data_IF_259240479877
#
_entry.id   IF_259240479877
#
_cell.length_a   1.000
_cell.length_b   1.000
_cell.length_c   1.000
_cell.angle_alpha   90.00
_cell.angle_beta   90.00
_cell.angle_gamma   90.00
#
_symmetry.space_group_name_H-M   'P 1'
#
loop_
_entity.id
_entity.type
_entity.pdbx_description
1 polymer ?
#
# COMPACT_ATOMS: atom_id res chain seq x y z
N UNK A 1 -14.82 12.30 2.75
CA UNK A 1 -13.78 11.49 3.41
C UNK A 1 -13.93 10.87 4.57
N UNK A 2 -13.80 9.69 5.27
CA UNK A 2 -14.45 8.84 6.30
C UNK A 2 -13.87 9.54 7.66
N UNK A 3 -14.96 9.92 8.61
CA UNK A 3 -14.35 10.87 9.78
C UNK A 3 -13.39 10.19 10.67
N UNK A 4 -12.01 11.37 10.61
CA UNK A 4 -11.37 10.34 11.40
C UNK A 4 -11.79 10.55 13.10
N UNK A 5 -11.98 9.56 14.41
CA UNK A 5 -11.66 9.89 15.02
C UNK A 5 -11.03 10.47 15.92
N UNK A 6 -11.10 11.59 17.30
CA UNK A 6 -10.88 12.34 17.62
C UNK A 6 -9.37 11.95 18.20
N UNK A 7 -9.34 10.83 19.61
CA UNK A 7 -8.60 9.95 19.76
C UNK A 7 -7.17 10.20 19.12
N UNK A 8 -7.62 9.34 17.58
CA UNK A 8 -6.29 9.03 16.58
C UNK A 8 -5.90 10.29 15.48
N UNK A 9 -6.82 11.58 15.60
CA UNK A 9 -6.23 12.83 14.72
C UNK A 9 -4.90 13.42 15.02
N UNK A 10 -4.63 13.61 15.88
CA UNK A 10 -3.47 13.94 16.12
C UNK A 10 -2.06 13.32 15.62
N UNK A 11 -2.38 12.11 15.82
CA UNK A 11 -1.03 10.74 15.03
C UNK A 11 -1.42 10.86 13.65
N UNK A 12 -3.00 10.82 13.17
CA UNK A 12 -2.79 10.79 11.17
C UNK A 12 -2.15 12.31 10.92
N UNK A 13 -2.15 13.48 11.86
CA UNK A 13 -1.93 14.59 11.58
C UNK A 13 0.08 14.48 11.03
N UNK A 14 0.50 13.57 11.99
CA UNK A 14 1.94 13.72 12.63
C UNK A 14 2.48 12.86 11.38
N UNK A 15 2.03 11.64 10.91
CA UNK A 15 2.22 10.67 9.58
C UNK A 15 2.21 11.36 8.62
N UNK A 16 1.10 12.30 8.58
CA UNK A 16 0.96 12.64 7.07
C UNK A 16 1.86 14.31 6.88
N UNK A 17 2.64 14.34 8.07
CA UNK A 17 3.24 15.96 7.69
C UNK A 17 4.65 14.87 7.65
N UNK A 18 5.20 13.68 7.92
CA UNK A 18 6.40 12.83 7.89
C UNK A 18 6.80 12.33 6.78
N UNK A 19 5.36 11.54 6.07
CA UNK A 19 5.38 11.48 4.70
C UNK A 19 5.49 12.46 3.40
N UNK A 20 5.02 14.03 3.69
CA UNK A 20 5.54 14.74 3.19
C UNK A 20 6.67 15.41 3.22
N UNK A 21 7.43 15.64 4.80
CA UNK A 21 8.92 15.79 4.64
C UNK A 21 9.71 14.21 3.86
N UNK A 22 9.25 13.39 4.18
CA UNK A 22 9.63 11.82 3.44
C UNK A 22 9.58 12.24 1.74
N UNK A 23 8.76 13.54 1.30
CA UNK A 23 8.87 13.07 -0.27
C UNK A 23 7.55 12.52 -0.84
N UNK A 24 7.22 11.25 0.27
CA UNK A 24 6.11 10.87 -0.51
C UNK A 24 4.56 11.10 -0.65
N UNK A 25 4.77 12.28 -0.61
CA UNK A 25 3.17 12.95 -0.64
C UNK A 25 3.51 14.55 -1.06
N UNK A 26 2.81 15.33 -1.64
CA UNK A 26 2.59 16.40 -2.06
C UNK A 26 1.38 16.70 -2.12
N UNK A 27 1.37 18.20 -1.78
CA UNK A 27 -0.02 19.15 -1.76
C UNK A 27 -0.57 18.63 -3.41
N UNK A 28 -1.73 18.49 -3.97
CA UNK A 28 -2.19 18.32 -5.48
C UNK A 28 -3.61 19.11 -5.58
N UNK A 29 -3.77 19.31 -6.27
CA UNK A 29 -5.16 20.18 -6.62
C UNK A 29 -6.08 19.64 -7.17
N UNK A 30 -5.59 18.56 -7.74
CA UNK A 30 -6.32 17.66 -8.88
C UNK A 30 -7.63 17.52 -8.14
N UNK A 31 -9.11 17.58 -9.29
CA UNK A 31 -10.94 17.14 -8.87
C UNK A 31 -11.50 15.84 -9.03
N UNK A 32 -9.93 14.80 -8.34
CA UNK A 32 -9.72 13.68 -7.77
C UNK A 32 -9.16 13.58 -6.78
N UNK A 33 -10.25 12.78 -5.60
CA UNK A 33 -9.42 12.88 -4.56
C UNK A 33 -10.23 11.25 -4.08
N UNK A 34 -9.23 10.00 -3.40
CA UNK A 34 -9.33 9.24 -3.34
C UNK A 34 -9.50 9.13 -1.74
N UNK A 35 -10.70 8.38 -1.19
CA UNK A 35 -11.09 8.05 0.41
C UNK A 35 -9.69 7.51 0.89
N UNK A 36 -9.49 7.72 2.11
CA UNK A 36 -8.45 7.18 2.62
C UNK A 36 -9.31 6.82 4.21
N UNK A 37 -8.57 6.03 5.29
CA UNK A 37 -8.78 6.09 6.49
C UNK A 37 -7.84 5.08 7.23
N UNK A 38 -7.65 5.40 8.20
CA UNK A 38 -6.68 4.33 9.27
C UNK A 38 -7.22 3.40 9.96
N UNK A 39 -6.26 2.69 10.06
CA UNK A 39 -6.41 1.16 10.70
C UNK A 39 -5.25 1.32 11.67
N UNK A 40 -5.58 1.00 13.14
CA UNK A 40 -4.47 0.13 13.99
C UNK A 40 -4.13 -1.12 13.73
N UNK A 41 -2.33 -1.50 13.66
CA UNK A 41 -2.35 -2.64 13.20
C UNK A 41 -2.46 -3.51 14.70
N UNK A 42 -2.09 -4.83 14.15
CA UNK A 42 -2.21 -5.52 15.73
C UNK A 42 -1.18 -5.43 16.56
N UNK A 43 -0.54 -4.43 16.31
CA UNK A 43 1.08 -4.30 17.75
C UNK A 43 -0.64 -3.09 18.89
N UNK A 44 -1.55 -2.75 18.24
CA UNK A 44 -2.40 -1.85 19.11
C UNK A 44 -2.13 -0.45 19.15
N UNK A 45 -0.67 -0.04 18.35
CA UNK A 45 -0.08 1.25 18.42
C UNK A 45 0.34 1.49 16.90
N UNK A 46 0.52 1.48 16.05
CA UNK A 46 0.97 1.36 14.93
C UNK A 46 -0.35 1.61 14.03
N UNK A 47 -0.26 3.36 13.67
CA UNK A 47 -1.10 3.37 12.62
C UNK A 47 -0.98 3.31 11.10
N UNK A 48 -1.87 3.04 10.10
CA UNK A 48 -1.56 2.84 8.66
C UNK A 48 -2.54 3.33 8.34
N UNK A 49 -2.31 4.29 7.42
CA UNK A 49 -2.85 4.96 6.44
C UNK A 49 -3.17 3.93 5.14
N UNK A 50 -4.74 3.69 5.12
CA UNK A 50 -4.85 3.02 3.71
C UNK A 50 -6.00 3.85 2.98
N UNK A 51 -5.59 4.17 1.54
CA UNK A 51 -6.14 4.80 0.48
C UNK A 51 -7.46 3.60 -0.02
N UNK A 52 -8.28 4.13 0.28
CA UNK A 52 -9.49 3.30 -1.00
C UNK A 52 -9.06 3.32 -2.44
N UNK A 53 -8.26 2.56 -3.01
CA UNK A 53 -8.43 2.39 -4.12
C UNK A 53 -9.44 1.47 -4.97
N UNK A 54 -10.39 1.07 -4.40
CA UNK A 54 -11.47 0.74 -4.98
C UNK A 54 -12.10 1.08 -6.46
N UNK A 55 -12.92 2.17 -5.89
CA UNK A 55 -13.11 3.02 -7.11
C UNK A 55 -12.24 3.49 -8.37
N UNK A 56 -11.26 3.67 -7.77
CA UNK A 56 -10.11 3.95 -8.80
C UNK A 56 -9.38 2.29 -9.45
N UNK A 57 -9.55 1.62 -9.04
CA UNK A 57 -9.46 -0.26 -9.60
C UNK A 57 -10.62 -0.61 -10.47
N UNK A 58 -11.41 0.25 -10.46
CA UNK A 58 -12.62 -0.22 -11.15
C UNK A 58 -13.00 0.25 -12.54
N UNK A 59 -12.07 1.49 -12.64
CA UNK A 59 -11.88 2.67 -13.56
C UNK A 59 -10.17 2.31 -14.79
N UNK A 60 -9.21 1.85 -13.90
CA UNK A 60 -8.03 1.52 -13.87
C UNK A 60 -8.07 0.48 -15.06
N UNK A 61 -7.51 0.42 -16.36
CA UNK A 61 -7.41 -0.83 -17.23
C UNK A 61 -6.38 -1.66 -16.72
N UNK A 62 -6.80 -2.78 -16.63
CA UNK A 62 -6.10 -4.11 -15.83
C UNK A 62 -5.26 -4.43 -16.89
N UNK A 63 -3.54 -3.80 -16.79
CA UNK A 63 -2.36 -3.73 -17.35
C UNK A 63 -2.21 -5.39 -16.52
N UNK A 64 -2.48 -6.46 -16.89
CA UNK A 64 -2.53 -8.04 -16.17
C UNK A 64 -1.01 -8.04 -17.18
N UNK A 65 0.16 -7.66 -17.07
CA UNK A 65 1.31 -8.35 -16.93
C UNK A 65 1.23 -9.96 -16.80
N UNK A 66 1.18 -10.53 -17.72
CA UNK A 66 1.36 -12.31 -17.57
C UNK A 66 2.42 -12.19 -16.19
N UNK A 67 2.56 -13.00 -15.33
CA UNK A 67 3.63 -13.31 -14.97
C UNK A 67 3.99 -14.58 -15.74
N UNK A 68 5.66 -13.99 -16.06
CA UNK A 68 6.46 -15.18 -16.87
C UNK A 68 6.01 -16.52 -16.06
N UNK A 69 5.77 -17.75 -17.67
CA UNK A 69 5.16 -19.17 -16.96
C UNK A 69 5.50 -19.66 -15.59
N UNK A 70 5.00 -18.97 -14.79
CA UNK A 70 4.85 -19.97 -13.22
C UNK A 70 5.26 -21.36 -13.49
N UNK A 71 5.08 -22.00 -14.20
CA UNK A 71 5.18 -23.25 -14.22
C UNK A 71 6.54 -23.46 -14.45
N UNK A 72 7.37 -22.98 -15.12
CA UNK A 72 8.71 -22.98 -15.51
C UNK A 72 9.18 -22.62 -14.76
N UNK A 73 9.04 -21.54 -14.03
CA UNK A 73 9.65 -21.08 -12.64
C UNK A 73 9.70 -21.84 -11.66
N UNK A 74 8.59 -23.02 -11.57
CA UNK A 74 8.02 -23.82 -10.42
C UNK A 74 8.93 -24.98 -10.69
N UNK A 75 9.15 -25.47 -11.83
CA UNK A 75 9.64 -26.71 -12.50
C UNK A 75 11.25 -26.23 -11.99
N UNK A 76 11.58 -25.41 -12.31
CA UNK A 76 13.24 -24.61 -12.43
C UNK A 76 13.34 -25.07 -10.81
N UNK A 77 12.54 -24.60 -9.71
CA UNK A 77 13.00 -24.73 -8.44
C UNK A 77 12.34 -26.24 -7.46
N UNK A 78 12.06 -27.15 -8.32
CA UNK A 78 11.80 -28.36 -7.86
C UNK A 78 12.73 -29.27 -7.86
N UNK A 79 12.47 -29.69 -6.65
CA UNK A 79 13.72 -30.58 -5.83
C UNK A 79 14.76 -30.00 -5.52
N UNK A 80 14.77 -28.51 -4.36
CA UNK A 80 15.70 -28.21 -3.59
C UNK A 80 14.98 -28.08 -2.04
N UNK A 81 16.12 -28.83 -1.10
CA UNK A 81 15.04 -28.93 0.49
C UNK A 81 14.94 -27.77 1.00
N UNK A 82 15.50 -26.38 0.40
CA UNK A 82 14.89 -25.41 1.22
C UNK A 82 14.89 -24.11 0.05
N UNK A 83 13.82 -23.35 0.58
CA UNK A 83 13.23 -22.13 -0.13
C UNK A 83 13.52 -20.85 0.22
N UNK A 84 14.01 -19.72 -0.53
CA UNK A 84 13.86 -18.89 0.61
C UNK A 84 13.48 -17.33 -0.57
N UNK A 85 12.23 -16.67 0.27
CA UNK A 85 11.69 -16.01 -0.63
C UNK A 85 12.28 -14.31 0.53
N UNK A 86 12.33 -13.46 -0.64
CA UNK A 86 12.66 -11.71 -0.44
C UNK A 86 11.30 -11.45 -0.58
N UNK A 87 11.12 -10.61 -0.04
CA UNK A 87 9.91 -9.35 0.07
C UNK A 87 10.77 -7.63 -0.25
N UNK A 88 10.56 -7.72 -1.88
CA UNK A 88 11.48 -6.26 -1.78
C UNK A 88 10.34 -4.74 -1.21
N UNK A 89 10.54 -4.51 -0.16
CA UNK A 89 9.77 -3.36 0.38
C UNK A 89 9.85 -2.06 -0.38
N UNK A 90 10.60 -1.75 -1.22
CA UNK A 90 11.20 -0.51 -1.90
C UNK A 90 10.07 -0.07 -3.07
N UNK A 91 10.15 -0.83 -3.44
CA UNK A 91 9.14 -0.66 -5.14
C UNK A 91 7.95 0.12 -4.86
N UNK A 92 7.25 0.77 -3.41
CA UNK A 92 5.64 0.89 -3.32
C UNK A 92 5.82 1.48 -2.02
N UNK A 93 6.97 2.59 -1.84
CA UNK A 93 6.72 3.32 -0.47
C UNK A 93 6.89 5.00 -1.28
#
# INVERSE_FOLDING_TARGET
>A
SIPIPPAIHQQVIAIIKEKIAAGVYKPSSAAYRSRWFCIIKKDGKSLRIVHNLQPLNGISICDASVPPFIEHLAESFAGYAVYGMLDLFVGYD
#
